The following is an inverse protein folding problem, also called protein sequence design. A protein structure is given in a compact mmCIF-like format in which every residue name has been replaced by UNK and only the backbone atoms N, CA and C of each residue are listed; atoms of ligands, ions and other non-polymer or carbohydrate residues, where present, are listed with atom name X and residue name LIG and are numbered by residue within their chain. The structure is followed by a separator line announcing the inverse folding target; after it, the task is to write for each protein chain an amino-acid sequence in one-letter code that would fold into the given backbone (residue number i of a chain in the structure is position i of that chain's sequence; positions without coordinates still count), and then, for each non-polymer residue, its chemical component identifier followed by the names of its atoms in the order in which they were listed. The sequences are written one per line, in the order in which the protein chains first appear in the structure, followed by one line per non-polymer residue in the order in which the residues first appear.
data_IF_661986766624
#
_entry.id   IF_661986766624
#
_cell.length_a   1.000
_cell.length_b   1.000
_cell.length_c   1.000
_cell.angle_alpha   90.00
_cell.angle_beta   90.00
_cell.angle_gamma   90.00
#
_symmetry.space_group_name_H-M   'P 1'
#
loop_
_entity.id
_entity.type
_entity.pdbx_description
1 polymer ?
#
# COMPACT_ATOMS: atom_id res chain seq x y z
N UNK A 1 -66.04 70.08 -28.24
CA UNK A 1 -64.22 70.33 -28.90
C UNK A 1 -63.55 69.44 -27.81
N UNK A 2 -63.64 68.02 -27.84
CA UNK A 2 -62.66 67.36 -27.02
C UNK A 2 -61.84 66.88 -28.04
N UNK A 3 -60.86 67.50 -27.67
CA UNK A 3 -59.23 66.76 -28.12
C UNK A 3 -58.87 65.60 -27.09
N UNK A 4 -59.08 64.04 -28.00
CA UNK A 4 -58.32 62.73 -27.57
C UNK A 4 -57.33 63.24 -28.07
N UNK A 5 -56.10 62.68 -26.85
CA UNK A 5 -54.64 62.26 -26.91
C UNK A 5 -54.84 60.72 -27.07
N UNK A 6 -53.83 60.30 -28.37
CA UNK A 6 -53.75 59.01 -28.18
C UNK A 6 -52.29 58.70 -27.84
N UNK A 7 -51.85 58.32 -26.56
CA UNK A 7 -50.83 57.77 -25.94
C UNK A 7 -50.23 56.23 -26.64
N UNK A 8 -49.49 56.21 -27.51
CA UNK A 8 -48.36 55.03 -27.96
C UNK A 8 -47.80 54.87 -26.41
N UNK A 9 -47.74 53.70 -26.44
CA UNK A 9 -47.09 52.68 -25.67
C UNK A 9 -46.06 52.09 -25.89
N UNK A 10 -44.77 52.39 -25.78
CA UNK A 10 -43.53 51.54 -26.64
C UNK A 10 -43.27 50.38 -25.60
N UNK A 11 -43.63 49.32 -26.38
CA UNK A 11 -43.28 48.31 -24.98
C UNK A 11 -41.51 47.77 -25.60
N UNK A 12 -41.02 47.97 -24.76
CA UNK A 12 -39.57 47.41 -24.91
C UNK A 12 -39.61 46.07 -24.83
N UNK A 13 -39.44 44.63 -25.74
CA UNK A 13 -39.23 43.19 -25.20
C UNK A 13 -37.71 43.26 -25.40
N UNK A 14 -37.60 42.70 -24.26
CA UNK A 14 -36.55 42.51 -23.44
C UNK A 14 -35.92 40.87 -23.73
N UNK A 15 -35.62 40.88 -24.82
CA UNK A 15 -34.96 39.61 -25.18
C UNK A 15 -33.19 38.91 -24.36
N UNK A 16 -34.17 38.14 -23.24
CA UNK A 16 -32.98 37.40 -22.59
C UNK A 16 -32.26 36.21 -23.64
N UNK A 17 -31.07 36.39 -23.51
CA UNK A 17 -30.35 35.18 -24.07
C UNK A 17 -30.27 34.25 -23.26
N UNK A 18 -30.85 32.60 -23.76
CA UNK A 18 -30.63 31.80 -23.24
C UNK A 18 -29.23 31.22 -23.26
N UNK A 19 -28.67 31.32 -22.06
CA UNK A 19 -27.57 30.69 -21.76
C UNK A 19 -27.73 29.04 -21.46
N UNK A 20 -27.29 28.03 -22.52
CA UNK A 20 -27.37 26.65 -22.25
C UNK A 20 -26.51 26.53 -21.61
N UNK A 21 -26.45 25.84 -20.71
CA UNK A 21 -25.32 25.56 -19.04
C UNK A 21 -24.91 24.24 -19.93
N UNK A 22 -23.53 23.99 -20.94
CA UNK A 22 -23.31 22.43 -21.11
C UNK A 22 -23.01 22.23 -19.74
N UNK A 23 -23.20 20.80 -19.86
CA UNK A 23 -23.02 20.29 -18.10
C UNK A 23 -22.09 19.41 -19.23
N UNK A 24 -20.44 19.42 -18.72
CA UNK A 24 -19.71 18.76 -18.90
C UNK A 24 -19.88 17.25 -17.75
N UNK A 25 -20.33 16.33 -18.12
CA UNK A 25 -20.25 15.46 -17.55
C UNK A 25 -19.00 14.75 -17.87
N UNK A 26 -17.90 14.85 -16.54
CA UNK A 26 -16.48 13.89 -16.64
C UNK A 26 -16.95 12.98 -15.85
N UNK A 27 -16.78 11.83 -17.09
CA UNK A 27 -16.68 10.23 -17.12
C UNK A 27 -15.80 10.09 -16.32
N UNK A 28 -15.96 10.00 -14.68
CA UNK A 28 -14.74 9.19 -14.37
C UNK A 28 -14.74 7.73 -15.28
N UNK A 29 -13.52 7.80 -15.77
CA UNK A 29 -12.82 6.57 -16.06
C UNK A 29 -12.65 6.33 -15.01
N UNK A 30 -13.45 5.11 -14.59
CA UNK A 30 -13.03 4.44 -13.38
C UNK A 30 -12.11 3.33 -14.30
N UNK A 31 -11.09 3.32 -14.24
CA UNK A 31 -10.14 2.27 -14.36
C UNK A 31 -10.41 0.76 -13.81
N UNK A 32 -11.35 0.07 -14.58
CA UNK A 32 -11.56 -1.68 -14.36
C UNK A 32 -10.31 -2.35 -14.36
N UNK A 33 -9.70 -1.92 -12.86
CA UNK A 33 -8.77 -2.36 -12.84
C UNK A 33 -9.09 -3.72 -11.85
N UNK A 34 -8.20 -4.95 -11.79
CA UNK A 34 -8.70 -6.04 -11.55
C UNK A 34 -8.72 -5.99 -9.58
N UNK A 35 -9.53 -6.74 -9.49
CA UNK A 35 -9.40 -6.59 -7.63
C UNK A 35 -8.63 -7.22 -7.59
N UNK A 36 -8.20 -7.02 -5.69
CA UNK A 36 -7.57 -7.85 -5.99
C UNK A 36 -8.40 -8.91 -4.85
N UNK A 37 -8.34 -10.51 -4.63
CA UNK A 37 -8.27 -11.40 -4.16
C UNK A 37 -8.44 -11.25 -2.80
N UNK A 38 -10.06 -11.56 -2.05
CA UNK A 38 -9.96 -11.77 0.03
C UNK A 38 -8.07 -12.31 0.04
N UNK A 39 -7.38 -11.36 1.28
CA UNK A 39 -6.42 -12.31 2.10
C UNK A 39 -6.46 -13.14 3.37
N UNK A 40 -5.64 -13.49 3.39
CA UNK A 40 -5.82 -14.53 5.12
C UNK A 40 -6.80 -13.80 6.27
N UNK A 41 -6.27 -12.52 5.91
CA UNK A 41 -6.71 -11.42 7.07
C UNK A 41 -7.56 -10.88 6.87
N UNK A 42 -8.72 -10.62 6.01
CA UNK A 42 -9.94 -10.59 5.63
C UNK A 42 -10.91 -12.23 5.97
N UNK A 43 -10.47 -13.11 5.14
CA UNK A 43 -11.29 -14.72 5.89
C UNK A 43 -11.62 -14.16 7.30
N UNK A 44 -10.35 -14.31 7.79
CA UNK A 44 -10.38 -14.31 9.50
C UNK A 44 -11.37 -13.44 10.76
N UNK A 45 -11.12 -12.07 9.74
CA UNK A 45 -12.19 -11.31 10.07
C UNK A 45 -13.81 -11.20 9.60
N UNK A 46 -13.79 -12.05 8.36
CA UNK A 46 -15.08 -12.82 8.44
C UNK A 46 -15.69 -13.51 9.06
N UNK A 47 -14.96 -14.50 9.39
CA UNK A 47 -15.10 -15.49 10.45
C UNK A 47 -15.43 -15.10 12.05
N UNK A 48 -15.14 -13.49 12.26
CA UNK A 48 -15.34 -13.48 13.42
C UNK A 48 -13.38 -13.39 14.63
N UNK A 49 -12.73 -13.44 13.45
CA UNK A 49 -11.44 -13.86 14.31
C UNK A 49 -10.12 -12.69 13.92
N UNK A 50 -10.43 -11.71 13.84
CA UNK A 50 -10.16 -10.80 13.02
C UNK A 50 -8.13 -10.68 13.40
N UNK A 51 -7.17 -10.92 12.29
CA UNK A 51 -5.97 -10.75 12.72
C UNK A 51 -5.43 -9.29 13.44
N UNK A 52 -4.51 -9.81 14.68
CA UNK A 52 -4.68 -8.76 16.12
C UNK A 52 -3.04 -7.68 15.76
N UNK A 53 -2.18 -9.25 14.49
CA UNK A 53 -0.56 -8.98 13.70
C UNK A 53 -1.03 -9.12 12.42
N UNK A 54 -0.65 -8.95 11.68
CA UNK A 54 -0.63 -9.65 10.33
C UNK A 54 1.09 -9.00 9.88
N UNK A 55 1.92 -10.23 9.37
CA UNK A 55 3.27 -9.83 9.04
C UNK A 55 3.61 -10.70 7.70
N UNK A 56 3.80 -10.05 6.37
CA UNK A 56 4.25 -10.94 5.40
C UNK A 56 5.76 -10.29 4.37
N UNK A 57 6.37 -10.75 4.02
CA UNK A 57 7.56 -10.09 3.49
C UNK A 57 7.13 -10.56 1.88
N UNK A 58 5.94 -11.34 1.40
CA UNK A 58 5.75 -11.69 0.31
C UNK A 58 4.46 -10.95 -0.49
N UNK A 59 3.45 -11.10 0.06
CA UNK A 59 2.23 -10.30 0.12
C UNK A 59 1.40 -9.53 0.73
N UNK A 60 0.33 -8.56 0.51
CA UNK A 60 -0.28 -8.57 1.82
C UNK A 60 -1.61 -9.02 1.96
N UNK A 61 -1.75 -8.94 3.45
CA UNK A 61 -2.53 -10.16 4.01
C UNK A 61 -4.26 -9.68 3.97
N UNK A 62 -3.90 -8.58 3.60
CA UNK A 62 -5.89 -7.82 3.49
C UNK A 62 -5.82 -7.38 1.88
N UNK A 63 -6.81 -7.66 1.41
CA UNK A 63 -7.09 -7.37 -0.17
C UNK A 63 -7.20 -5.56 -0.69
N UNK A 64 -7.42 -4.74 0.80
CA UNK A 64 -7.52 -3.57 0.82
C UNK A 64 -5.76 -3.07 1.05
N UNK A 65 -5.10 -3.79 1.31
CA UNK A 65 -3.79 -3.06 1.62
C UNK A 65 -2.67 -2.79 0.84
N UNK A 66 -2.02 -1.65 0.76
CA UNK A 66 -1.54 -0.65 0.13
C UNK A 66 -0.26 -0.48 0.74
N UNK A 67 -0.16 -0.55 2.04
CA UNK A 67 1.39 -0.39 2.62
C UNK A 67 2.31 -0.89 2.14
N UNK A 68 3.70 -0.43 3.22
CA UNK A 68 5.07 -0.89 3.41
C UNK A 68 4.68 -2.44 3.85
N UNK A 69 5.35 -3.40 3.15
CA UNK A 69 5.73 -5.53 3.37
C UNK A 69 6.18 -5.50 4.31
N UNK A 70 7.89 -4.87 4.31
CA UNK A 70 9.07 -4.78 5.15
C UNK A 70 10.14 -3.61 5.05
N UNK A 71 11.26 -3.19 5.35
CA UNK A 71 12.26 -2.57 5.17
C UNK A 71 13.53 -3.18 4.87
N UNK A 72 14.09 -2.79 4.01
CA UNK A 72 15.44 -3.26 3.95
C UNK A 72 16.23 -2.22 3.97
N UNK A 73 18.01 -2.49 4.77
CA UNK A 73 18.52 -1.43 4.82
C UNK A 73 20.36 -1.90 3.96
N UNK A 74 20.43 -1.71 2.61
CA UNK A 74 21.78 -1.65 2.20
C UNK A 74 23.28 -1.62 2.94
N UNK A 75 24.20 -1.92 2.91
CA UNK A 75 25.11 -2.39 3.22
C UNK A 75 26.08 -1.28 2.97
N UNK A 76 26.07 -0.56 1.70
CA UNK A 76 27.14 0.44 1.27
C UNK A 76 26.92 1.58 1.89
N UNK A 77 26.41 2.34 2.33
CA UNK A 77 25.72 3.66 2.94
C UNK A 77 24.66 3.30 4.12
N UNK A 78 24.56 2.40 4.64
CA UNK A 78 23.54 2.41 5.65
C UNK A 78 21.79 2.96 5.35
N UNK A 79 21.71 3.71 3.91
CA UNK A 79 20.28 3.89 3.98
C UNK A 79 19.16 2.94 3.58
N UNK A 80 18.14 3.27 4.47
CA UNK A 80 16.38 2.12 4.18
C UNK A 80 15.69 2.70 2.53
N UNK A 81 14.88 1.47 2.21
CA UNK A 81 13.89 1.37 1.52
C UNK A 81 12.91 0.42 1.87
N UNK A 82 11.59 1.33 2.22
CA UNK A 82 10.48 0.35 2.40
C UNK A 82 9.79 -0.10 0.97
N UNK A 83 9.79 -1.71 1.26
CA UNK A 83 9.08 -2.43 -0.06
C UNK A 83 7.95 -2.32 0.42
N UNK A 84 6.98 -1.63 -1.17
CA UNK A 84 5.74 -1.69 -0.94
C UNK A 84 4.83 -2.91 -1.48
N UNK A 85 3.96 -2.73 -1.21
CA UNK A 85 2.55 -3.68 -2.00
C UNK A 85 3.40 -2.84 -3.48
N UNK A 86 3.03 -4.14 -4.60
CA UNK A 86 2.76 -3.21 -6.03
C UNK A 86 0.80 -3.30 -6.05
N UNK A 87 0.74 -2.08 -6.83
CA UNK A 87 -1.12 -1.67 -6.87
C UNK A 87 -1.36 -2.03 -7.64
N UNK A 88 -2.72 -2.65 -7.82
CA UNK A 88 -3.17 -3.03 -9.60
C UNK A 88 -3.07 -2.31 -10.32
N UNK A 89 -2.83 -3.23 -11.94
CA UNK A 89 -3.23 -2.39 -12.63
C UNK A 89 -3.39 -3.07 -13.94
N UNK A 90 -3.75 -3.03 -15.04
CA UNK A 90 -4.35 -3.33 -16.40
C UNK A 90 -4.05 -5.08 -16.92
N UNK A 91 -4.70 -5.99 -15.85
CA UNK A 91 -4.70 -7.66 -16.20
C UNK A 91 -3.84 -8.04 -14.94
N UNK A 92 -3.27 -7.24 -13.93
CA UNK A 92 -2.88 -7.67 -12.38
C UNK A 92 -3.17 -7.05 -11.31
N UNK A 93 -3.95 -7.45 -10.42
CA UNK A 93 -4.55 -7.55 -8.69
C UNK A 93 -3.35 -6.63 -8.32
N UNK A 94 -2.21 -6.94 -8.59
CA UNK A 94 -1.14 -6.10 -7.84
C UNK A 94 -1.26 -7.45 -6.33
N UNK A 95 -0.84 -7.07 -5.25
CA UNK A 95 -1.01 -7.14 -4.20
C UNK A 95 0.31 -8.40 -3.47
N UNK A 96 0.86 -8.22 -4.50
CA UNK A 96 2.95 -8.90 -3.95
C UNK A 96 4.21 -7.66 -3.53
N UNK A 97 4.81 -8.48 -3.18
CA UNK A 97 6.05 -7.36 -2.98
C UNK A 97 6.40 -6.96 -3.98
N UNK A 98 7.30 -5.56 -3.82
CA UNK A 98 8.08 -4.95 -4.84
C UNK A 98 9.10 -5.89 -5.14
N UNK A 99 9.79 -6.48 -5.61
CA UNK A 99 11.10 -6.87 -5.61
C UNK A 99 11.95 -6.32 -6.81
N UNK A 100 11.27 -5.46 -7.55
CA UNK A 100 12.23 -4.80 -8.64
C UNK A 100 13.10 -4.19 -7.86
N UNK A 101 11.92 -3.15 -7.07
CA UNK A 101 12.52 -2.04 -6.37
C UNK A 101 13.61 -2.47 -5.40
N UNK A 102 13.43 -3.59 -4.97
CA UNK A 102 14.62 -4.39 -3.91
C UNK A 102 15.73 -4.28 -4.23
N UNK A 103 15.24 -5.08 -5.95
CA UNK A 103 16.74 -5.47 -6.86
C UNK A 103 17.59 -4.13 -7.05
N UNK A 104 16.57 -3.46 -7.58
CA UNK A 104 17.51 -2.14 -7.82
C UNK A 104 18.43 -1.62 -6.53
N UNK A 105 17.14 -1.43 -5.43
CA UNK A 105 17.82 -0.66 -4.14
C UNK A 105 19.62 -1.66 -4.15
N UNK A 106 18.98 -2.89 -3.85
CA UNK A 106 20.24 -3.97 -3.46
C UNK A 106 21.15 -4.18 -4.10
N UNK A 107 21.41 -3.46 -5.24
CA UNK A 107 22.27 -3.64 -6.72
C UNK A 107 24.07 -3.76 -6.04
N UNK A 108 24.66 -4.76 -6.32
CA UNK A 108 25.76 -4.72 -6.06
C UNK A 108 26.55 -4.31 -4.50
N UNK A 109 25.32 -4.60 -3.42
CA UNK A 109 25.36 -4.45 -1.92
C UNK A 109 24.74 -5.88 -1.47
N UNK A 110 24.81 -5.91 -0.40
CA UNK A 110 24.19 -6.52 0.57
C UNK A 110 23.06 -5.87 1.29
N UNK A 111 21.72 -6.73 1.02
CA UNK A 111 20.69 -5.70 2.04
C UNK A 111 20.12 -6.80 3.22
N UNK A 112 19.38 -5.85 4.37
CA UNK A 112 19.22 -6.66 5.46
C UNK A 112 17.69 -6.29 5.58
N UNK A 113 17.08 -7.34 6.15
CA UNK A 113 15.40 -6.70 6.45
C UNK A 113 15.59 -5.61 8.02
N UNK A 114 15.33 -4.84 8.38
CA UNK A 114 15.26 -4.05 9.22
C UNK A 114 13.92 -4.13 9.91
N UNK A 115 13.13 -4.06 9.42
CA UNK A 115 11.41 -4.09 9.82
C UNK A 115 10.60 -5.05 9.19
N UNK A 116 10.12 -5.83 9.51
CA UNK A 116 8.58 -6.11 9.08
C UNK A 116 7.65 -5.36 9.56
N UNK A 117 6.74 -5.02 9.00
CA UNK A 117 5.50 -4.13 8.69
C UNK A 117 4.09 -5.28 9.13
N UNK A 118 3.62 -4.55 10.54
CA UNK A 118 1.89 -4.83 10.23
C UNK A 118 1.45 -4.38 9.74
N UNK A 119 0.66 -5.16 8.80
CA UNK A 119 -0.26 -4.83 8.18
C UNK A 119 -1.71 -4.95 8.58
N UNK A 120 -2.11 -5.10 9.52
CA UNK A 120 -3.12 -5.03 10.46
C UNK A 120 -3.88 -3.70 11.36
N UNK A 121 -2.77 -2.72 11.18
CA UNK A 121 -3.04 -1.17 11.73
C UNK A 121 -2.97 -1.76 13.15
N UNK A 122 -2.60 -2.05 13.37
CA UNK A 122 -2.27 -2.22 15.04
C UNK A 122 -0.83 -1.86 15.30
N UNK A 123 -0.12 -1.87 14.76
CA UNK A 123 1.65 -1.10 15.35
C UNK A 123 2.35 -2.09 15.40
N UNK A 124 1.94 -3.50 15.64
CA UNK A 124 3.09 -4.11 15.84
C UNK A 124 4.34 -4.78 15.42
N UNK A 125 4.86 -3.69 14.71
CA UNK A 125 5.71 -4.03 13.74
C UNK A 125 6.97 -4.59 14.63
N UNK A 126 7.32 -5.54 14.12
CA UNK A 126 8.69 -6.33 14.14
C UNK A 126 10.07 -5.87 13.53
N UNK A 127 11.01 -5.03 14.91
CA UNK A 127 12.30 -5.11 14.79
C UNK A 127 13.35 -6.11 14.95
N UNK A 128 14.69 -5.66 14.99
CA UNK A 128 15.54 -6.30 15.29
C UNK A 128 15.27 -6.80 16.70
N UNK A 129 15.42 -7.96 17.20
CA UNK A 129 15.35 -8.88 18.53
C UNK A 129 16.52 -8.45 19.23
N UNK A 130 16.57 -8.28 20.36
CA UNK A 130 17.76 -8.00 21.29
C UNK A 130 18.00 -9.63 21.91
N UNK A 131 18.96 -9.78 22.07
CA UNK A 131 19.06 -11.13 22.58
C UNK A 131 19.01 -11.26 23.77
N UNK A 132 18.78 -12.54 23.85
CA UNK A 132 18.01 -13.32 25.39
C UNK A 132 16.87 -14.24 25.18
N UNK A 133 16.87 -15.23 25.69
CA UNK A 133 16.01 -16.36 26.04
C UNK A 133 14.66 -15.49 26.53
N UNK A 134 13.34 -16.09 25.90
CA UNK A 134 11.74 -16.27 25.89
C UNK A 134 11.90 -15.35 27.84
N UNK A 135 12.31 -16.38 28.38
CA UNK A 135 12.07 -16.10 30.03
C UNK A 135 13.76 -16.41 30.59
N UNK A 136 14.17 -15.84 30.24
CA UNK A 136 15.41 -15.12 30.82
C UNK A 136 15.94 -13.30 30.64
N UNK A 137 17.57 -13.48 31.69
CA UNK A 137 18.03 -11.94 31.56
C UNK A 137 18.49 -11.52 29.92
N UNK A 138 17.79 -10.67 29.41
CA UNK A 138 18.34 -10.24 28.13
C UNK A 138 20.22 -10.24 28.13
N UNK A 139 20.61 -11.15 27.39
CA UNK A 139 22.10 -11.21 27.45
C UNK A 139 23.35 -9.80 26.59
N UNK A 140 22.27 -8.72 26.59
CA UNK A 140 22.89 -7.79 25.46
C UNK A 140 23.03 -7.33 24.15
N UNK A 141 22.68 -6.53 23.85
CA UNK A 141 23.29 -6.53 22.37
C UNK A 141 21.64 -7.49 21.63
N UNK A 142 22.20 -7.62 20.26
CA UNK A 142 20.78 -7.87 19.30
C UNK A 142 20.99 -9.17 18.36
N UNK A 143 20.26 -9.71 18.09
CA UNK A 143 20.20 -10.79 16.76
C UNK A 143 20.67 -10.45 15.92
N UNK A 144 21.00 -11.26 15.01
CA UNK A 144 21.34 -10.86 13.12
C UNK A 144 20.25 -10.56 13.09
N UNK A 145 20.09 -9.72 12.11
CA UNK A 145 19.06 -9.36 11.17
C UNK A 145 19.17 -10.22 10.07
N UNK A 146 17.94 -10.96 9.16
CA UNK A 146 17.89 -11.61 7.84
C UNK A 146 18.23 -10.77 6.45
N UNK A 147 19.38 -11.45 6.10
CA UNK A 147 19.67 -11.14 4.59
C UNK A 147 18.44 -11.09 3.77
N UNK A 148 17.99 -9.74 2.75
CA UNK A 148 16.41 -9.91 2.28
C UNK A 148 16.95 -10.31 1.03
N UNK A 149 17.79 -10.84 0.05
CA UNK A 149 17.52 -11.71 -0.92
C UNK A 149 18.07 -13.41 -0.48
N UNK A 150 17.76 -13.87 0.85
CA UNK A 150 18.63 -15.43 1.28
C UNK A 150 17.36 -16.16 0.82
N UNK A 151 16.12 -16.31 0.46
CA UNK A 151 15.17 -16.94 0.29
C UNK A 151 13.96 -16.41 -0.59
N UNK A 152 14.81 -16.24 -2.25
CA UNK A 152 13.84 -15.85 -3.36
C UNK A 152 12.57 -16.57 -3.72
N UNK A 153 11.70 -16.71 -3.98
CA UNK A 153 10.59 -17.16 -4.39
C UNK A 153 9.68 -17.15 -5.60
N UNK A 154 8.83 -17.28 -6.18
CA UNK A 154 7.53 -17.06 -7.01
C UNK A 154 6.68 -17.30 -6.49
N UNK A 155 5.45 -16.40 -6.18
CA UNK A 155 4.05 -16.16 -5.73
C UNK A 155 3.67 -15.52 -6.99
N UNK A 156 2.20 -16.15 -7.57
CA UNK A 156 1.39 -15.62 -8.45
C UNK A 156 1.95 -15.21 -9.75
N UNK A 157 3.01 -16.03 -10.13
CA UNK A 157 3.90 -15.74 -11.29
C UNK A 157 4.92 -15.00 -11.15
N UNK A 158 5.18 -13.77 -10.04
CA UNK A 158 6.17 -12.66 -9.54
C UNK A 158 6.63 -13.00 -8.82
N UNK A 159 8.14 -12.98 -8.73
CA UNK A 159 9.39 -12.58 -8.03
C UNK A 159 9.41 -12.01 -6.77
N UNK A 160 9.44 -12.84 -5.68
CA UNK A 160 9.09 -12.07 -3.85
C UNK A 160 10.34 -12.61 -3.27
N UNK A 161 10.55 -12.35 -2.21
CA UNK A 161 11.64 -12.56 -1.07
C UNK A 161 10.88 -13.02 -0.18
N UNK A 162 10.82 -14.70 0.57
CA UNK A 162 10.40 -14.40 1.70
C UNK A 162 11.50 -14.25 2.84
N UNK A 163 11.44 -14.83 4.05
CA UNK A 163 13.04 -13.82 5.01
C UNK A 163 13.11 -15.43 5.68
N UNK A 164 14.73 -15.64 5.76
CA UNK A 164 15.08 -16.76 6.02
C UNK A 164 15.88 -16.36 7.24
N UNK A 165 15.08 -17.18 8.37
CA UNK A 165 15.77 -17.15 9.77
C UNK A 165 16.70 -18.04 10.13
N UNK A 166 17.93 -18.30 10.47
CA UNK A 166 18.85 -18.75 11.26
C UNK A 166 19.01 -19.03 12.71
N UNK A 167 19.75 -19.46 13.26
CA UNK A 167 19.62 -19.44 14.78
C UNK A 167 20.61 -18.38 15.27
N UNK A 168 20.42 -17.42 15.94
CA UNK A 168 20.79 -16.31 16.25
C UNK A 168 20.38 -15.00 15.96
N UNK A 169 19.55 -15.48 14.71
CA UNK A 169 18.75 -14.09 13.70
C UNK A 169 17.21 -14.32 14.26
N UNK A 170 16.75 -12.83 14.70
CA UNK A 170 15.40 -12.83 14.54
C UNK A 170 15.03 -11.15 14.35
N UNK A 171 13.45 -10.93 14.56
CA UNK A 171 12.91 -9.83 14.83
C UNK A 171 11.47 -10.04 15.37
N UNK A 172 11.09 -9.32 16.29
CA UNK A 172 10.12 -9.29 17.37
C UNK A 172 9.86 -7.72 17.15
N UNK A 173 8.30 -7.63 18.13
CA UNK A 173 7.81 -6.45 18.97
C UNK A 173 8.34 -6.27 19.99
#
# INVERSE_FOLDING_TARGET
MNKLTFKLALGAAVLIPAIAAVTITIASDGSNLPARPEGPCDIYAAGGTPCVAAHSSTRALYSSYEGPLYQVMRQSDGKTLDIQVVKASAGDPGGYADAAAQDEFCKDTYCWITILYDQSGKGNDLYQAPRGGFSGPAMGGFNNIPLADAAPTTLMGHKVYGIFIASGMGLRW
#
